data_IF_681425124123
#
_entry.id   IF_681425124123
#
_cell.length_a   1.000
_cell.length_b   1.000
_cell.length_c   1.000
_cell.angle_alpha   90.00
_cell.angle_beta   90.00
_cell.angle_gamma   90.00
#
_symmetry.space_group_name_H-M   'P 1'
#
loop_
_entity.id
_entity.type
_entity.pdbx_description
1 polymer ?
#
# COMPACT_ATOMS: atom_id res chain seq x y z
N UNK A 1 -20.65 -34.65 -90.16
CA UNK A 1 -20.74 -32.86 -90.08
C UNK A 1 -21.72 -32.56 -88.70
N UNK A 2 -23.01 -32.73 -88.47
CA UNK A 2 -23.69 -32.71 -87.60
C UNK A 2 -22.85 -33.69 -86.57
N UNK A 3 -22.89 -34.53 -86.31
CA UNK A 3 -22.47 -35.51 -85.00
C UNK A 3 -20.83 -34.77 -84.81
N UNK A 4 -19.90 -34.45 -85.47
CA UNK A 4 -18.58 -33.85 -85.34
C UNK A 4 -18.92 -32.61 -84.63
N UNK A 5 -19.78 -31.57 -85.61
CA UNK A 5 -20.11 -30.55 -84.43
C UNK A 5 -20.47 -30.05 -83.28
N UNK A 6 -21.74 -31.69 -83.20
CA UNK A 6 -22.30 -32.01 -81.48
C UNK A 6 -20.80 -32.29 -80.83
N UNK A 7 -19.92 -33.53 -81.30
CA UNK A 7 -18.82 -33.69 -80.49
C UNK A 7 -17.48 -32.55 -79.96
N UNK A 8 -17.36 -30.98 -81.26
CA UNK A 8 -16.89 -30.32 -80.57
C UNK A 8 -17.30 -29.26 -79.60
N UNK A 9 -19.02 -29.38 -79.27
CA UNK A 9 -19.65 -29.07 -77.94
C UNK A 9 -19.51 -29.26 -77.35
N UNK A 10 -19.64 -30.43 -77.19
CA UNK A 10 -19.22 -31.40 -75.77
C UNK A 10 -17.74 -30.89 -75.14
N UNK A 11 -16.53 -30.92 -76.28
CA UNK A 11 -15.40 -31.18 -75.85
C UNK A 11 -15.16 -29.12 -75.46
N UNK A 12 -16.23 -28.29 -76.35
CA UNK A 12 -16.09 -26.81 -76.15
C UNK A 12 -16.44 -26.76 -74.21
N UNK A 13 -17.38 -27.31 -74.09
CA UNK A 13 -18.10 -27.29 -72.63
C UNK A 13 -17.71 -27.60 -71.59
N UNK A 14 -16.74 -29.45 -71.51
CA UNK A 14 -15.90 -29.93 -71.08
C UNK A 14 -14.71 -28.52 -70.75
N UNK A 15 -14.10 -28.14 -71.77
CA UNK A 15 -12.40 -27.07 -72.17
C UNK A 15 -13.33 -26.05 -70.47
N UNK A 16 -14.80 -25.63 -70.69
CA UNK A 16 -15.31 -24.28 -70.23
C UNK A 16 -15.51 -24.62 -68.63
N UNK A 17 -15.47 -25.92 -68.29
CA UNK A 17 -15.83 -26.32 -67.48
C UNK A 17 -14.56 -26.73 -66.23
N UNK A 18 -13.55 -27.21 -67.04
CA UNK A 18 -12.06 -27.57 -66.94
C UNK A 18 -11.83 -26.05 -66.08
N UNK A 19 -11.62 -25.26 -67.58
CA UNK A 19 -11.35 -24.05 -66.86
C UNK A 19 -11.74 -23.02 -65.85
N UNK A 20 -12.91 -23.05 -65.81
CA UNK A 20 -14.30 -22.12 -64.58
C UNK A 20 -13.39 -23.48 -63.44
N UNK A 21 -13.03 -24.48 -63.43
CA UNK A 21 -12.37 -24.86 -62.07
C UNK A 21 -11.37 -25.04 -61.89
N UNK A 22 -10.27 -24.36 -63.00
CA UNK A 22 -9.28 -23.72 -62.89
C UNK A 22 -8.93 -22.74 -62.38
N UNK A 23 -10.03 -21.65 -62.70
CA UNK A 23 -10.05 -20.34 -61.99
C UNK A 23 -10.37 -20.30 -60.55
N UNK A 24 -11.51 -21.23 -60.29
CA UNK A 24 -12.09 -21.20 -58.65
C UNK A 24 -10.61 -22.05 -57.82
N UNK A 25 -9.83 -22.70 -58.14
CA UNK A 25 -8.52 -23.66 -57.48
C UNK A 25 -7.47 -22.56 -57.69
N UNK A 26 -6.93 -21.71 -58.74
CA UNK A 26 -6.65 -20.60 -58.46
C UNK A 26 -6.89 -19.25 -57.43
N UNK A 27 -7.93 -18.89 -57.46
CA UNK A 27 -8.63 -18.29 -56.40
C UNK A 27 -8.38 -18.70 -55.12
N UNK A 28 -8.40 -20.02 -54.77
CA UNK A 28 -8.39 -20.37 -53.30
C UNK A 28 -7.39 -20.86 -52.87
N UNK A 29 -5.87 -21.28 -53.93
CA UNK A 29 -4.44 -20.45 -53.79
C UNK A 29 -4.12 -19.35 -53.72
N UNK A 30 -4.73 -18.37 -54.27
CA UNK A 30 -4.90 -16.92 -54.06
C UNK A 30 -4.68 -16.88 -52.40
N UNK A 31 -6.10 -17.16 -51.50
CA UNK A 31 -6.89 -17.47 -50.57
C UNK A 31 -5.67 -17.81 -49.41
N UNK A 32 -5.07 -18.96 -49.98
CA UNK A 32 -4.09 -19.71 -49.18
C UNK A 32 -2.82 -19.17 -48.73
N UNK A 33 -2.71 -18.04 -50.10
CA UNK A 33 -1.04 -17.03 -49.88
C UNK A 33 -1.84 -16.38 -49.32
N UNK A 34 -2.79 -15.19 -49.18
CA UNK A 34 -2.99 -14.38 -48.23
C UNK A 34 -3.18 -14.75 -46.63
N UNK A 35 -4.47 -15.56 -46.55
CA UNK A 35 -4.13 -16.49 -45.02
C UNK A 35 -2.48 -16.73 -44.73
N UNK A 36 -1.67 -17.07 -45.51
CA UNK A 36 -0.25 -17.64 -45.17
C UNK A 36 0.39 -16.63 -44.43
N UNK A 37 0.83 -15.31 -45.52
CA UNK A 37 1.11 -13.89 -45.22
C UNK A 37 0.81 -13.27 -44.34
N UNK A 38 -0.61 -13.19 -43.66
CA UNK A 38 -1.93 -12.78 -42.72
C UNK A 38 -0.55 -13.42 -41.68
N UNK A 39 -0.88 -14.62 -41.60
CA UNK A 39 0.03 -15.70 -40.30
C UNK A 39 1.26 -15.54 -40.01
N UNK A 40 2.06 -15.13 -41.22
CA UNK A 40 3.39 -14.85 -40.62
C UNK A 40 3.65 -13.51 -40.41
N UNK A 41 3.15 -12.65 -40.95
CA UNK A 41 2.80 -11.59 -40.20
C UNK A 41 3.09 -11.31 -38.78
N UNK A 42 1.74 -12.08 -38.62
CA UNK A 42 1.66 -12.28 -36.64
C UNK A 42 2.56 -12.91 -36.18
N UNK A 43 3.55 -14.03 -36.71
CA UNK A 43 4.51 -14.72 -36.17
C UNK A 43 5.28 -13.87 -36.22
N UNK A 44 5.72 -13.06 -37.26
CA UNK A 44 7.05 -12.02 -37.32
C UNK A 44 6.60 -11.29 -35.51
N UNK A 45 5.64 -10.66 -35.62
CA UNK A 45 5.37 -9.47 -34.77
C UNK A 45 5.42 -10.30 -33.19
N UNK A 46 4.86 -11.88 -33.65
CA UNK A 46 5.21 -12.61 -31.81
C UNK A 46 6.39 -13.27 -31.56
N UNK A 47 7.45 -13.08 -32.66
CA UNK A 47 8.59 -13.08 -32.29
C UNK A 47 10.09 -12.00 -31.66
N UNK A 48 9.37 -11.04 -32.16
CA UNK A 48 9.69 -9.49 -31.61
C UNK A 48 9.47 -9.55 -30.38
N UNK A 49 8.08 -9.78 -29.86
CA UNK A 49 7.48 -9.59 -28.25
C UNK A 49 8.18 -10.47 -27.63
N UNK A 50 8.75 -11.96 -28.08
CA UNK A 50 9.20 -12.61 -27.28
C UNK A 50 10.74 -12.06 -27.02
N UNK A 51 11.51 -12.05 -28.18
CA UNK A 51 13.25 -11.34 -27.52
C UNK A 51 13.03 -10.42 -27.22
N UNK A 52 11.98 -9.09 -27.04
CA UNK A 52 11.95 -7.97 -26.24
C UNK A 52 11.60 -8.92 -24.43
N UNK A 53 10.51 -9.91 -24.81
CA UNK A 53 10.32 -9.85 -23.19
C UNK A 53 12.00 -11.20 -22.82
N UNK A 54 12.57 -11.92 -23.55
CA UNK A 54 13.94 -12.34 -23.36
C UNK A 54 14.84 -11.63 -22.72
N UNK A 55 14.98 -10.04 -23.71
CA UNK A 55 16.41 -8.90 -22.99
C UNK A 55 15.35 -8.81 -21.82
N UNK A 56 14.29 -8.02 -21.53
CA UNK A 56 14.21 -7.69 -20.42
C UNK A 56 14.24 -9.08 -18.87
N UNK A 57 13.89 -10.20 -19.17
CA UNK A 57 14.54 -10.98 -18.42
C UNK A 57 15.34 -11.56 -17.36
N UNK A 58 16.44 -11.15 -18.54
CA UNK A 58 17.87 -11.38 -18.84
C UNK A 58 18.46 -10.03 -18.06
N UNK A 59 17.91 -8.93 -18.00
CA UNK A 59 17.99 -7.28 -17.88
C UNK A 59 17.45 -7.41 -16.26
N UNK A 60 16.50 -8.47 -15.94
CA UNK A 60 15.88 -8.56 -14.45
C UNK A 60 17.07 -9.54 -13.65
N UNK A 61 17.09 -10.61 -14.00
CA UNK A 61 17.94 -11.91 -13.65
C UNK A 61 19.25 -10.85 -13.10
N UNK A 62 20.03 -10.25 -14.36
CA UNK A 62 21.46 -9.55 -14.09
C UNK A 62 21.26 -8.47 -12.97
N UNK A 63 20.11 -7.62 -13.05
CA UNK A 63 19.71 -6.57 -11.81
C UNK A 63 19.51 -7.46 -10.24
N UNK A 64 18.89 -8.36 -10.57
CA UNK A 64 19.10 -9.28 -9.13
C UNK A 64 20.15 -10.10 -8.73
N UNK A 65 20.73 -10.58 -9.32
CA UNK A 65 22.31 -10.89 -9.56
C UNK A 65 23.22 -9.76 -8.92
N UNK A 66 22.91 -8.54 -8.63
CA UNK A 66 23.76 -7.47 -8.22
C UNK A 66 22.95 -7.42 -6.89
N UNK A 67 21.92 -7.54 -6.83
CA UNK A 67 21.15 -7.18 -5.69
C UNK A 67 21.74 -8.44 -4.54
N UNK A 68 21.72 -8.94 -5.26
CA UNK A 68 22.28 -10.71 -4.31
C UNK A 68 23.65 -10.01 -3.86
N UNK A 69 24.72 -9.75 -4.80
CA UNK A 69 25.94 -9.28 -4.32
C UNK A 69 26.09 -8.01 -3.18
N UNK A 70 24.97 -7.19 -3.71
CA UNK A 70 24.96 -5.97 -2.93
C UNK A 70 24.43 -6.25 -0.98
N UNK A 71 23.56 -7.44 -1.58
CA UNK A 71 23.59 -7.64 -0.03
C UNK A 71 24.51 -8.92 0.85
N UNK A 72 25.17 -8.99 -0.27
CA UNK A 72 26.43 -10.33 0.58
C UNK A 72 27.86 -9.52 1.23
N UNK A 73 27.57 -8.44 0.91
CA UNK A 73 28.03 -7.23 0.99
C UNK A 73 28.17 -6.66 2.19
N UNK A 74 26.86 -6.12 1.92
CA UNK A 74 26.29 -5.60 3.79
C UNK A 74 26.27 -6.69 4.84
N UNK A 75 25.80 -8.29 4.52
CA UNK A 75 26.25 -8.84 5.08
C UNK A 75 27.49 -8.89 5.89
N UNK A 76 28.44 -9.41 5.26
CA UNK A 76 29.63 -9.16 5.91
C UNK A 76 30.41 -8.15 6.08
N UNK A 77 29.87 -6.46 5.84
CA UNK A 77 30.23 -5.56 6.15
C UNK A 77 29.65 -5.81 8.03
N UNK A 78 28.42 -6.05 8.26
CA UNK A 78 27.63 -5.84 9.26
C UNK A 78 28.14 -7.31 9.95
N UNK A 79 28.46 -8.33 9.84
CA UNK A 79 29.01 -9.51 10.70
C UNK A 79 30.49 -8.60 10.96
N UNK A 80 31.26 -8.03 10.00
CA UNK A 80 32.24 -7.45 10.80
C UNK A 80 32.46 -6.22 11.85
N UNK A 81 30.87 -5.34 11.39
CA UNK A 81 31.20 -4.41 12.96
C UNK A 81 30.54 -5.33 13.85
N UNK A 82 29.13 -5.91 14.28
CA UNK A 82 29.27 -7.10 15.14
C UNK A 82 30.57 -7.76 15.74
N UNK A 83 31.58 -8.02 15.19
CA UNK A 83 32.69 -8.70 15.50
C UNK A 83 33.44 -7.40 16.40
N UNK A 84 33.56 -6.28 15.47
CA UNK A 84 34.22 -4.82 16.19
C UNK A 84 33.29 -4.20 17.80
N UNK A 85 32.26 -4.53 17.50
CA UNK A 85 31.42 -4.21 18.62
C UNK A 85 30.93 -5.57 19.96
N UNK A 86 31.87 -6.76 19.46
CA UNK A 86 31.52 -8.31 20.20
C UNK A 86 33.53 -7.58 21.05
N UNK A 87 34.27 -7.45 20.54
CA UNK A 87 35.30 -6.50 20.82
C UNK A 87 35.95 -5.70 21.14
N UNK A 88 34.91 -4.75 21.28
CA UNK A 88 34.99 -3.46 22.04
C UNK A 88 34.20 -4.02 23.49
N UNK A 89 33.02 -4.79 23.47
CA UNK A 89 32.51 -5.10 24.97
C UNK A 89 33.45 -6.22 25.48
N UNK A 90 33.91 -7.22 24.93
CA UNK A 90 35.07 -7.73 25.56
C UNK A 90 36.42 -7.37 26.14
N UNK A 91 36.53 -6.21 25.34
CA UNK A 91 37.46 -5.65 25.92
C UNK A 91 37.64 -4.32 27.25
N UNK A 92 35.88 -3.80 27.23
CA UNK A 92 35.16 -3.48 28.22
C UNK A 92 35.52 -3.67 29.55
N UNK A 93 35.30 -5.18 29.23
CA UNK A 93 34.90 -5.84 31.10
C UNK A 93 36.37 -6.83 31.34
N UNK A 94 37.36 -5.82 31.71
CA UNK A 94 37.52 -6.54 32.73
C UNK A 94 36.93 -6.17 34.16
N UNK A 95 37.21 -7.09 35.00
CA UNK A 95 36.82 -6.85 36.07
C UNK A 95 37.29 -6.01 37.48
N UNK A 96 37.20 -4.73 37.16
CA UNK A 96 37.42 -3.47 38.37
C UNK A 96 36.43 -3.86 39.29
N UNK A 97 36.29 -4.31 40.49
CA UNK A 97 35.65 -4.02 41.47
C UNK A 97 35.29 -2.39 42.19
N UNK A 98 34.34 -2.01 41.67
CA UNK A 98 34.36 -0.46 42.07
C UNK A 98 35.12 0.46 41.15
N UNK A 99 34.41 1.57 40.95
CA UNK A 99 34.60 2.64 41.37
C UNK A 99 32.94 3.09 40.58
N UNK A 100 31.82 3.32 41.73
CA UNK A 100 30.94 4.46 41.31
C UNK A 100 30.58 5.51 42.37
N UNK A 101 31.55 5.30 43.58
CA UNK A 101 31.87 5.70 45.01
C UNK A 101 32.85 6.60 44.90
N UNK A 102 33.50 7.76 44.36
CA UNK A 102 34.20 9.27 44.13
C UNK A 102 33.83 10.08 44.09
N UNK A 103 32.52 10.74 43.47
CA UNK A 103 31.57 11.94 43.52
C UNK A 103 31.13 12.68 44.67
N UNK A 104 31.01 11.79 45.90
CA UNK A 104 31.08 12.80 46.96
C UNK A 104 32.00 13.14 47.81
N UNK A 105 33.17 13.04 47.92
CA UNK A 105 34.27 12.90 48.90
C UNK A 105 35.40 14.21 48.05
N UNK A 106 35.30 15.32 47.91
CA UNK A 106 36.29 16.56 47.70
C UNK A 106 35.69 17.59 48.25
N UNK A 107 35.61 17.80 49.61
CA UNK A 107 36.01 19.05 50.29
C UNK A 107 36.80 19.41 50.67
N UNK A 108 37.18 20.68 50.95
CA UNK A 108 38.26 22.17 51.16
C UNK A 108 39.10 22.96 49.47
N UNK A 109 39.67 23.83 49.61
CA UNK A 109 40.15 24.99 49.08
C UNK A 109 39.61 25.01 48.04
N UNK A 110 39.90 26.31 47.31
CA UNK A 110 40.39 27.76 47.84
C UNK A 110 40.07 28.76 47.02
N UNK A 111 40.87 30.01 47.65
CA UNK A 111 40.01 31.12 47.01
C UNK A 111 40.48 31.83 45.61
N UNK A 112 39.96 32.68 44.95
CA UNK A 112 39.43 33.96 44.98
C UNK A 112 38.92 34.97 44.21
N UNK A 113 38.49 36.00 44.98
CA UNK A 113 37.85 37.12 43.93
C UNK A 113 37.05 37.12 42.38
N UNK A 114 35.99 37.81 42.90
CA UNK A 114 35.38 38.92 42.52
C UNK A 114 34.06 39.30 42.13
N UNK A 115 33.98 40.87 42.50
CA UNK A 115 32.65 41.45 43.02
C UNK A 115 31.32 41.57 41.90
N UNK A 116 30.39 42.20 41.69
CA UNK A 116 29.23 41.80 41.40
C UNK A 116 28.26 42.88 40.88
N UNK A 117 26.91 42.28 40.57
CA UNK A 117 25.91 43.33 40.60
C UNK A 117 25.91 44.83 40.29
N UNK A 118 25.15 45.69 39.19
CA UNK A 118 23.72 45.67 39.03
C UNK A 118 23.05 46.42 37.99
N UNK A 119 21.97 46.29 37.16
CA UNK A 119 21.06 47.54 36.53
C UNK A 119 21.47 49.13 37.28
N UNK A 120 20.82 50.17 36.80
CA UNK A 120 19.38 50.60 36.13
C UNK A 120 19.12 51.49 37.67
N UNK A 121 18.90 52.31 37.53
CA UNK A 121 18.43 53.97 37.14
C UNK A 121 17.79 55.24 37.36
N UNK A 122 18.41 56.12 36.48
CA UNK A 122 17.84 57.33 36.98
C UNK A 122 16.73 57.62 37.61
N UNK A 123 17.86 58.73 38.77
CA UNK A 123 16.49 59.98 39.09
C UNK A 123 17.69 61.45 39.29
N UNK A 124 17.42 63.02 39.32
CA UNK A 124 17.87 63.59 39.49
C UNK A 124 17.23 64.98 39.85
N UNK A 125 17.78 66.19 40.67
CA UNK A 125 17.95 67.05 41.81
C UNK A 125 16.50 66.49 42.93
N UNK A 126 16.90 67.67 44.04
CA UNK A 126 16.91 69.07 44.35
C UNK A 126 18.02 69.49 45.35
N UNK A 127 18.54 70.58 45.19
CA UNK A 127 18.75 71.74 46.13
C UNK A 127 19.60 71.03 47.70
N UNK A 128 20.58 71.81 47.66
CA UNK A 128 21.28 72.38 49.49
C UNK A 128 20.83 73.05 50.18
N UNK A 129 21.44 73.49 51.20
CA UNK A 129 21.38 74.48 51.91
C UNK A 129 22.03 75.75 51.92
N UNK A 130 21.60 76.83 51.51
CA UNK A 130 22.78 78.24 52.30
C UNK A 130 22.14 79.44 52.83
N UNK A 131 22.91 80.00 53.60
CA UNK A 131 22.67 80.87 54.70
C UNK A 131 23.31 82.28 54.66
N UNK A 132 23.19 82.80 55.42
CA UNK A 132 22.86 84.36 56.01
C UNK A 132 21.82 85.37 55.46
N UNK A 133 21.62 86.55 55.94
CA UNK A 133 22.52 87.03 57.43
C UNK A 133 21.53 87.98 58.26
N UNK A 134 21.77 88.48 59.24
CA UNK A 134 21.10 89.70 60.36
C UNK A 134 20.20 91.49 59.34
N UNK A 135 19.74 91.19 59.81
CA UNK A 135 19.96 92.83 59.98
C UNK A 135 18.91 93.65 61.40
N UNK A 136 19.47 94.20 62.49
CA UNK A 136 18.63 95.14 63.04
C UNK A 136 17.75 96.58 63.33
N UNK A 137 17.49 97.34 64.09
CA UNK A 137 16.05 97.98 64.46
C UNK A 137 16.17 99.58 64.35
N UNK A 138 15.08 99.84 64.23
CA UNK A 138 14.48 101.41 64.48
C UNK A 138 13.40 101.60 65.14
N UNK A 139 13.19 102.43 66.01
CA UNK A 139 12.33 102.94 66.69
C UNK A 139 12.00 104.03 66.51
N UNK A 140 10.22 104.80 66.41
CA UNK A 140 9.74 105.88 67.20
C UNK A 140 8.33 106.42 67.25
N UNK A 141 7.27 106.65 68.07
CA UNK A 141 6.58 106.34 69.06
C UNK A 141 5.35 107.01 69.18
N UNK A 142 4.42 106.43 69.86
CA UNK A 142 3.01 107.09 70.75
C UNK A 142 2.24 106.57 69.82
N UNK A 143 0.69 106.86 70.10
CA UNK A 143 0.30 107.02 71.87
C UNK A 143 0.00 106.17 72.42
N UNK A 144 -0.31 106.22 73.48
CA UNK A 144 -0.26 105.59 75.01
C UNK A 144 -1.63 104.92 75.06
N UNK A 145 -1.99 104.10 76.22
CA UNK A 145 -3.07 103.58 76.46
C UNK A 145 -3.00 101.94 76.21
N UNK A 146 -3.65 102.59 74.96
CA UNK A 146 -4.41 100.62 74.33
C UNK A 146 -3.18 100.13 73.80
N UNK A 147 -2.15 100.24 73.06
CA UNK A 147 -0.92 99.41 72.65
C UNK A 147 -0.57 98.57 74.31
N UNK A 148 -0.77 99.08 75.40
CA UNK A 148 -0.48 98.32 76.72
C UNK A 148 -1.47 97.43 76.45
N UNK A 149 -2.78 97.44 76.60
CA UNK A 149 -3.74 96.91 77.01
C UNK A 149 -3.74 95.50 75.58
N UNK A 150 -3.07 95.85 74.01
CA UNK A 150 -3.43 94.89 73.08
C UNK A 150 -1.91 93.95 73.60
N UNK A 151 -0.76 94.55 73.63
CA UNK A 151 0.47 93.99 74.23
C UNK A 151 0.14 93.08 75.43
N UNK A 152 -0.35 93.13 76.18
CA UNK A 152 -1.10 92.52 77.53
C UNK A 152 -1.86 91.08 77.28
N UNK A 153 -2.63 91.52 75.82
CA UNK A 153 -3.62 90.48 75.62
C UNK A 153 -2.77 89.98 74.20
N UNK A 154 -1.81 89.69 73.30
CA UNK A 154 -1.31 89.03 72.46
C UNK A 154 -0.44 88.28 73.93
N UNK A 155 0.38 89.04 74.53
CA UNK A 155 1.00 88.14 75.63
C UNK A 155 0.14 86.90 76.51
N UNK A 156 -1.06 87.04 77.08
CA UNK A 156 -2.21 86.61 77.58
C UNK A 156 -1.97 85.19 75.97
N UNK A 157 -2.14 85.72 74.75
CA UNK A 157 -2.52 84.62 73.85
C UNK A 157 -1.29 83.96 73.40
N UNK A 158 -0.91 84.29 73.41
CA UNK A 158 0.65 83.56 73.62
C UNK A 158 1.26 82.87 74.44
N UNK A 159 0.87 83.29 75.87
CA UNK A 159 1.24 82.15 76.94
C UNK A 159 0.04 81.08 76.57
N UNK A 160 -1.29 81.25 76.18
CA UNK A 160 -1.97 80.27 75.66
C UNK A 160 -2.53 79.26 74.76
N UNK A 161 -1.63 79.52 73.88
CA UNK A 161 -1.34 79.05 72.41
C UNK A 161 -0.02 78.12 73.20
N UNK A 162 0.89 79.01 73.63
CA UNK A 162 2.33 78.06 74.28
C UNK A 162 1.73 76.57 75.48
N UNK A 163 0.96 77.27 76.39
CA UNK A 163 0.42 76.15 77.10
C UNK A 163 -0.61 75.29 76.52
N UNK A 164 -1.24 75.56 75.41
CA UNK A 164 -2.16 74.49 74.51
C UNK A 164 -1.23 73.51 73.41
N UNK A 165 -0.03 74.01 73.10
CA UNK A 165 0.92 73.32 72.64
C UNK A 165 2.04 72.18 73.23
N UNK A 166 2.27 72.87 75.12
CA UNK A 166 2.63 72.02 75.75
C UNK A 166 1.90 70.88 76.18
N UNK A 167 0.33 70.92 76.24
CA UNK A 167 -0.74 69.74 76.95
C UNK A 167 -0.62 69.35 75.43
N UNK A 168 -0.33 69.63 73.89
CA UNK A 168 -0.87 68.40 72.74
C UNK A 168 0.42 67.91 73.17
N UNK A 169 1.71 68.23 72.86
CA UNK A 169 2.52 67.56 73.02
C UNK A 169 2.47 66.13 74.44
N UNK A 170 2.29 66.57 76.09
CA UNK A 170 1.80 65.74 76.49
C UNK A 170 0.91 65.17 75.89
N UNK A 171 -0.32 65.16 75.21
CA UNK A 171 -1.07 64.42 75.06
C UNK A 171 -0.75 63.49 74.02
N UNK A 172 0.19 64.07 73.05
CA UNK A 172 0.96 63.12 71.91
C UNK A 172 1.74 62.16 72.58
N UNK A 173 2.59 62.67 74.20
CA UNK A 173 3.60 61.78 75.41
C UNK A 173 2.27 60.60 75.88
N UNK A 174 0.70 60.73 75.59
CA UNK A 174 -0.23 60.09 76.58
C UNK A 174 -1.25 59.20 75.64
N UNK A 175 -0.71 59.06 74.73
CA UNK A 175 -1.69 57.93 73.65
C UNK A 175 -1.95 56.38 73.65
N UNK A 176 -1.42 55.63 75.35
CA UNK A 176 -1.31 54.93 75.90
C UNK A 176 -2.67 55.34 76.73
N UNK A 177 -4.10 54.23 76.50
CA UNK A 177 -5.04 54.44 76.71
C UNK A 177 -5.43 54.88 78.12
N UNK A 178 -5.17 55.75 79.08
CA UNK A 178 -5.35 55.80 80.73
C UNK A 178 -5.67 57.56 81.46
N UNK A 179 -6.99 57.20 81.68
CA UNK A 179 -7.32 58.37 83.02
C UNK A 179 -8.09 60.05 82.39
N UNK A 180 -8.80 60.44 82.12
CA UNK A 180 -9.06 61.54 81.85
C UNK A 180 -8.85 62.14 83.54
N UNK A 181 -8.44 63.85 83.34
CA UNK A 181 -8.13 64.15 84.21
C UNK A 181 -8.15 65.77 83.65
N UNK A 182 -8.57 66.93 83.36
CA UNK A 182 -8.78 67.75 83.10
C UNK A 182 -9.08 69.35 84.26
N UNK A 183 -7.70 68.98 84.83
CA UNK A 183 -7.43 69.80 86.18
C UNK A 183 -7.29 71.18 85.95
N UNK A 184 -7.76 72.11 86.00
CA UNK A 184 -7.65 73.23 85.73
C UNK A 184 -7.40 74.73 84.64
N UNK A 185 -7.94 74.67 83.69
CA UNK A 185 -8.32 75.36 82.60
C UNK A 185 -8.20 76.89 83.71
N UNK A 186 -6.87 77.28 84.39
CA UNK A 186 -6.94 78.95 84.98
C UNK A 186 -6.96 80.21 84.12
N UNK A 187 -8.61 80.84 83.72
CA UNK A 187 -8.67 81.62 82.72
C UNK A 187 -7.47 82.86 82.91
N UNK A 188 -6.86 83.34 82.12
CA UNK A 188 -5.73 84.30 82.35
C UNK A 188 -6.28 85.28 81.91
N UNK A 189 -7.19 85.85 82.87
CA UNK A 189 -7.61 87.51 82.25
C UNK A 189 -6.02 88.72 82.39
N UNK A 190 -5.77 89.54 81.50
CA UNK A 190 -4.58 90.61 81.71
C UNK A 190 -4.85 90.68 82.78
N UNK A 191 -5.73 91.88 83.48
CA UNK A 191 -5.41 91.48 84.83
C UNK A 191 -4.97 91.15 85.78
N UNK A 192 -5.11 89.73 85.53
CA UNK A 192 -4.17 88.55 86.51
C UNK A 192 -2.51 88.11 86.31
N UNK A 193 -2.11 88.77 85.18
CA UNK A 193 -0.84 88.56 84.76
C UNK A 193 0.29 88.72 86.16
N UNK A 194 0.87 87.69 86.53
CA UNK A 194 1.78 87.87 87.76
C UNK A 194 3.15 87.47 86.86
N UNK A 195 4.04 88.48 87.17
CA UNK A 195 5.35 88.66 86.23
C UNK A 195 6.27 87.12 87.21
N UNK A 196 6.66 86.75 85.84
CA UNK A 196 6.94 84.99 85.82
C UNK A 196 5.77 83.94 85.25
N UNK A 197 5.05 84.15 85.00
CA UNK A 197 4.44 83.35 84.57
C UNK A 197 4.52 82.58 83.06
N UNK A 198 4.55 83.75 82.36
CA UNK A 198 5.59 83.45 80.54
C UNK A 198 6.67 82.75 81.15
N UNK A 199 7.57 82.85 81.97
CA UNK A 199 8.94 82.17 82.57
C UNK A 199 8.49 80.62 83.24
N UNK A 200 7.59 80.17 83.56
CA UNK A 200 7.50 79.01 83.97
C UNK A 200 6.79 77.98 82.71
N UNK A 201 6.06 78.80 82.26
CA UNK A 201 5.39 78.23 81.04
C UNK A 201 6.52 77.62 79.90
N UNK A 202 7.36 78.63 79.69
CA UNK A 202 8.88 78.51 78.66
C UNK A 202 9.46 77.89 79.45
N UNK A 203 9.56 77.10 80.26
CA UNK A 203 10.78 76.93 81.53
C UNK A 203 9.54 74.73 81.19
N UNK A 204 8.39 74.80 81.60
CA UNK A 204 8.08 73.73 80.95
C UNK A 204 8.08 72.95 79.78
N UNK A 205 7.85 74.12 78.50
CA UNK A 205 8.26 73.57 77.38
C UNK A 205 9.89 73.37 77.06
N UNK A 206 10.49 74.21 77.99
CA UNK A 206 12.46 73.60 77.50
C UNK A 206 12.82 72.91 78.26
N UNK A 207 11.55 71.83 79.29
CA UNK A 207 11.74 70.75 79.93
C UNK A 207 11.14 69.69 79.02
N UNK A 208 9.89 69.93 78.42
CA UNK A 208 9.49 68.97 77.65
C UNK A 208 10.09 68.58 76.29
N UNK A 209 10.69 69.54 75.30
CA UNK A 209 11.38 69.68 74.26
C UNK A 209 12.37 68.89 74.59
N UNK A 210 13.32 68.72 75.92
CA UNK A 210 14.42 68.09 76.53
C UNK A 210 14.30 67.02 76.88
N UNK A 211 12.56 66.66 77.30
CA UNK A 211 12.35 65.34 77.44
C UNK A 211 11.81 63.97 76.43
N UNK A 212 11.69 64.94 75.77
CA UNK A 212 11.79 64.43 73.87
C UNK A 212 12.84 63.54 72.91
N UNK A 213 13.79 65.13 73.37
CA UNK A 213 15.20 64.71 72.32
C UNK A 213 15.72 64.03 73.24
N UNK A 214 15.85 63.32 74.49
CA UNK A 214 16.38 62.93 75.36
C UNK A 214 15.61 61.38 75.04
N UNK A 215 14.28 61.09 75.08
CA UNK A 215 14.01 60.18 74.84
C UNK A 215 14.52 59.30 73.15
N UNK A 216 14.03 60.35 72.08
CA UNK A 216 14.46 60.37 71.06
C UNK A 216 16.02 59.53 70.70
N UNK A 217 17.03 60.33 71.33
CA UNK A 217 18.24 59.53 71.44
C UNK A 217 18.23 58.63 72.40
N UNK A 218 17.33 57.78 73.07
CA UNK A 218 17.41 56.59 73.71
C UNK A 218 16.52 55.79 72.99
N UNK A 219 16.11 56.27 71.43
CA UNK A 219 15.27 55.42 71.04
C UNK A 219 14.06 54.75 71.69
N UNK A 220 13.33 55.79 72.33
CA UNK A 220 11.46 55.98 72.89
C UNK A 220 10.71 56.49 72.43
N UNK A 221 10.94 56.28 71.12
CA UNK A 221 9.53 57.10 69.89
C UNK A 221 8.68 56.53 70.22
N UNK A 222 7.33 56.94 70.56
CA UNK A 222 6.52 56.12 70.28
C UNK A 222 5.49 55.45 69.56
N UNK A 223 5.93 56.25 68.62
CA UNK A 223 5.31 55.86 67.34
C UNK A 223 5.74 54.99 66.00
N UNK A 224 7.38 54.98 66.35
CA UNK A 224 7.81 53.33 66.39
C UNK A 224 8.10 52.26 67.22
N UNK A 225 7.87 51.11 66.80
CA UNK A 225 8.18 50.14 67.57
C UNK A 225 9.76 50.29 68.58
N UNK A 226 9.27 49.54 69.70
CA UNK A 226 10.72 49.59 70.67
C UNK A 226 11.15 48.42 69.57
N UNK A 227 12.95 48.81 69.95
CA UNK A 227 13.97 48.63 69.33
C UNK A 227 13.74 47.07 69.01
N UNK A 228 12.56 46.19 70.14
CA UNK A 228 12.95 44.52 70.41
C UNK A 228 11.79 44.21 68.91
N UNK A 229 10.71 45.12 68.94
CA UNK A 229 9.97 45.00 67.48
C UNK A 229 10.00 45.27 66.36
N UNK A 230 10.95 46.20 66.28
CA UNK A 230 11.66 46.55 64.96
C UNK A 230 12.72 45.45 64.47
N UNK A 231 13.32 44.65 65.68
CA UNK A 231 14.20 43.68 65.41
C UNK A 231 13.48 42.26 65.11
N UNK A 232 12.24 42.19 65.98
CA UNK A 232 11.38 41.25 65.45
C UNK A 232 11.06 40.84 63.66
N UNK A 233 10.60 42.30 63.50
CA UNK A 233 10.22 42.54 61.73
C UNK A 233 11.33 42.24 61.11
N UNK A 234 12.60 42.67 61.46
CA UNK A 234 13.86 42.51 60.64
C UNK A 234 13.80 40.86 60.62
N UNK A 235 14.04 40.54 61.47
CA UNK A 235 13.87 39.13 61.66
C UNK A 235 13.04 37.91 61.19
N UNK A 236 11.88 38.40 61.08
CA UNK A 236 10.67 38.16 60.06
C UNK A 236 10.60 38.14 58.91
N UNK A 237 10.99 39.41 58.23
CA UNK A 237 11.80 39.65 56.67
C UNK A 237 12.70 39.04 56.29
N UNK A 238 13.66 38.68 57.05
CA UNK A 238 14.71 37.71 56.81
C UNK A 238 14.15 36.18 56.28
N UNK A 239 13.25 35.60 57.63
CA UNK A 239 12.96 34.31 57.47
C UNK A 239 12.18 34.20 56.05
N UNK A 240 11.08 35.58 55.78
CA UNK A 240 10.20 35.17 54.70
C UNK A 240 11.27 35.26 53.40
N UNK A 241 12.18 35.76 53.16
CA UNK A 241 13.30 36.13 52.33
C UNK A 241 13.19 34.52 52.13
N UNK A 242 14.48 33.75 53.59
CA UNK A 242 14.50 32.63 53.27
C UNK A 242 13.52 31.86 52.51
N UNK A 243 11.86 31.34 52.98
CA UNK A 243 11.52 30.80 52.99
C UNK A 243 10.99 31.01 51.63
N UNK A 244 11.14 32.33 50.85
CA UNK A 244 11.42 32.25 48.62
C UNK A 244 11.69 31.77 47.97
N UNK A 245 13.12 32.15 48.74
CA UNK A 245 14.60 31.60 47.68
C UNK A 245 14.61 30.20 48.33
N UNK A 246 13.99 29.54 49.50
CA UNK A 246 13.75 28.19 49.02
C UNK A 246 12.11 27.69 48.43
N UNK A 247 11.34 28.10 48.08
CA UNK A 247 10.41 27.80 47.41
C UNK A 247 10.97 28.29 45.77
N UNK A 248 12.01 29.20 45.45
CA UNK A 248 12.17 29.13 44.36
C UNK A 248 13.03 28.56 43.50
N UNK A 249 14.21 27.81 44.96
CA UNK A 249 15.22 26.55 44.24
C UNK A 249 13.98 25.39 43.96
N UNK A 250 12.96 24.71 44.84
CA UNK A 250 12.10 23.86 44.56
C UNK A 250 11.30 24.04 43.02
N UNK A 251 10.86 25.19 42.80
CA UNK A 251 9.93 25.40 41.59
C UNK A 251 10.81 25.24 39.96
N UNK A 252 11.99 25.90 41.00
CA UNK A 252 13.09 25.32 39.23
C UNK A 252 13.61 24.06 39.10
N UNK A 253 13.71 23.31 40.75
CA UNK A 253 13.65 21.85 40.13
C UNK A 253 12.50 21.10 39.98
N UNK A 254 10.94 21.22 40.32
CA UNK A 254 10.28 20.56 39.69
C UNK A 254 10.05 21.17 38.46
N UNK A 255 10.57 22.25 37.76
CA UNK A 255 10.21 22.74 36.69
C UNK A 255 11.13 21.74 35.68
N UNK A 256 12.52 21.13 36.18
CA UNK A 256 13.62 20.64 35.18
C UNK A 256 13.31 19.54 35.32
N UNK A 257 12.52 18.90 35.85
CA UNK A 257 11.94 17.48 36.30
C UNK A 257 10.40 17.83 35.43
N UNK A 258 9.94 18.41 35.46
CA UNK A 258 8.87 18.36 34.46
C UNK A 258 9.37 18.63 32.64
N UNK A 259 10.40 19.27 32.36
CA UNK A 259 11.20 19.40 31.32
C UNK A 259 12.17 17.93 30.62
N UNK A 260 12.71 17.35 31.75
CA UNK A 260 13.10 16.02 31.25
C UNK A 260 12.16 14.95 31.19
N UNK A 261 10.62 15.26 31.93
CA UNK A 261 9.66 14.11 31.74
C UNK A 261 8.94 14.75 30.26
N UNK A 262 8.86 15.71 29.86
CA UNK A 262 8.37 16.11 28.58
C UNK A 262 9.45 15.74 27.26
N UNK A 263 10.76 15.72 27.67
CA UNK A 263 11.66 15.20 26.75
C UNK A 263 11.85 13.88 26.46
N UNK A 264 11.36 12.74 27.90
CA UNK A 264 11.27 11.73 27.63
C UNK A 264 10.18 10.58 26.61
N UNK A 265 8.69 12.00 27.25
CA UNK A 265 7.40 11.86 26.24
C UNK A 265 7.47 11.72 25.35
N UNK A 266 8.25 12.51 24.97
CA UNK A 266 8.85 13.10 23.47
C UNK A 266 9.17 11.92 22.36
N UNK A 267 10.56 11.48 23.22
CA UNK A 267 11.48 10.60 22.36
C UNK A 267 10.38 9.07 22.84
N UNK A 268 9.58 8.84 23.58
CA UNK A 268 8.71 7.59 23.47
C UNK A 268 7.73 7.73 22.52
N UNK A 269 7.32 9.25 22.02
CA UNK A 269 6.33 9.69 21.06
C UNK A 269 7.04 9.00 19.64
N UNK A 270 8.56 9.48 19.44
CA UNK A 270 9.27 9.01 18.03
C UNK A 270 9.39 7.94 18.29
N UNK A 271 10.01 6.73 19.60
CA UNK A 271 9.49 5.45 19.02
C UNK A 271 8.57 5.07 18.70
N UNK A 272 7.25 5.41 19.38
CA UNK A 272 6.24 4.58 18.99
C UNK A 272 5.25 4.71 17.37
N UNK A 273 5.98 6.59 16.79
CA UNK A 273 5.77 6.68 15.60
C UNK A 273 6.42 5.61 14.47
N UNK A 274 8.18 5.55 14.81
CA UNK A 274 8.58 4.50 13.96
C UNK A 274 8.01 3.00 14.15
N UNK A 275 7.72 2.90 15.46
CA UNK A 275 7.01 1.10 15.24
C UNK A 275 5.73 1.60 14.50
N UNK A 276 5.04 2.26 14.76
CA UNK A 276 4.26 2.06 13.70
C UNK A 276 4.44 2.70 12.15
N UNK A 277 5.37 3.31 11.94
CA UNK A 277 6.04 3.09 10.54
C UNK A 277 6.45 1.63 9.86
N UNK A 278 7.05 1.12 10.75
CA UNK A 278 7.28 -0.38 10.66
C UNK A 278 6.40 -1.27 10.35
N UNK A 279 5.19 -1.88 11.29
CA UNK A 279 4.53 -2.58 11.02
C UNK A 279 3.52 -2.10 10.54
N UNK A 280 3.20 -1.20 9.60
CA UNK A 280 2.95 -0.04 8.69
C UNK A 280 3.64 -1.16 7.09
N UNK A 281 4.78 -1.11 7.30
CA UNK A 281 5.54 -1.54 5.98
C UNK A 281 5.55 -3.22 5.83
N UNK A 282 5.74 -4.03 7.20
CA UNK A 282 5.16 -4.73 7.34
C UNK A 282 4.70 -5.48 6.93
N UNK A 283 3.72 -4.99 7.03
CA UNK A 283 1.85 -5.35 6.67
C UNK A 283 1.45 -5.23 5.16
N UNK A 284 2.32 -4.15 4.44
CA UNK A 284 2.23 -4.01 3.15
C UNK A 284 2.99 -5.50 2.39
N UNK A 285 4.43 -5.48 2.84
CA UNK A 285 5.14 -6.33 2.51
C UNK A 285 4.47 -7.70 2.65
N UNK A 286 3.46 -7.86 4.04
CA UNK A 286 2.83 -9.45 3.76
C UNK A 286 1.93 -9.36 2.78
N UNK A 287 1.04 -8.40 2.31
CA UNK A 287 -0.03 -8.51 1.72
C UNK A 287 0.34 -7.98 -0.10
N UNK A 288 1.39 -8.00 -0.20
CA UNK A 288 2.17 -7.92 -1.65
C UNK A 288 2.45 -9.58 -2.17
N UNK A 289 2.74 -9.64 -0.84
CA UNK A 289 3.39 -11.55 -0.88
C UNK A 289 1.94 -12.43 -1.00
N UNK A 290 1.00 -11.93 -0.27
CA UNK A 290 0.01 -12.77 -0.67
C UNK A 290 -0.70 -12.52 -2.33
N UNK A 291 -0.67 -11.23 -2.45
CA UNK A 291 -1.04 -11.13 -4.02
C UNK A 291 -0.50 -11.88 -4.52
N UNK A 292 0.71 -11.93 -4.66
CA UNK A 292 1.92 -12.64 -5.79
C UNK A 292 1.75 -13.98 -5.53
N UNK A 293 1.20 -14.83 -4.06
CA UNK A 293 0.97 -16.04 -4.03
C UNK A 293 -0.79 -16.37 -4.59
N UNK A 294 -1.20 -15.47 -4.50
CA UNK A 294 -2.19 -15.40 -5.32
C UNK A 294 -2.86 -15.42 -7.10
N UNK A 295 -1.84 -14.40 -7.39
CA UNK A 295 -1.36 -14.40 -9.31
C UNK A 295 -0.74 -15.69 -9.21
N UNK A 296 0.25 -16.23 -8.72
CA UNK A 296 1.05 -17.54 -9.01
C UNK A 296 0.35 -18.69 -8.81
N UNK A 297 -0.80 -18.68 -7.95
CA UNK A 297 -1.83 -19.57 -7.91
C UNK A 297 -3.13 -20.06 -9.08
N UNK A 298 -3.15 -18.53 -9.06
CA UNK A 298 -4.54 -18.14 -10.59
C UNK A 298 -4.00 -18.62 -11.75
N UNK A 299 -2.59 -17.98 -11.83
CA UNK A 299 -1.38 -18.83 -13.56
C UNK A 299 -1.69 -20.34 -13.43
N UNK A 300 -0.80 -21.29 -12.73
CA UNK A 300 -1.10 -22.50 -12.21
C UNK A 300 -2.61 -22.78 -12.74
N UNK A 301 -3.74 -22.61 -12.17
CA UNK A 301 -5.14 -23.00 -12.30
C UNK A 301 -5.55 -23.21 -13.71
N UNK A 302 -4.65 -21.83 -14.71
CA UNK A 302 -4.97 -21.56 -15.78
C UNK A 302 -3.84 -22.50 -16.69
N UNK A 303 -3.32 -23.24 -15.82
CA UNK A 303 -1.63 -24.07 -16.63
C UNK A 303 -2.88 -25.34 -16.91
N UNK A 304 -3.28 -25.66 -15.35
CA UNK A 304 -4.06 -26.68 -15.62
C UNK A 304 -4.62 -26.99 -16.27
N UNK A 305 -6.11 -25.97 -16.64
CA UNK A 305 -6.99 -25.82 -17.46
C UNK A 305 -6.46 -26.29 -18.84
N UNK A 306 -5.74 -25.22 -19.63
CA UNK A 306 -5.39 -25.63 -20.39
C UNK A 306 -4.77 -26.68 -20.95
N UNK A 307 -4.12 -27.79 -20.00
CA UNK A 307 -3.20 -28.58 -19.97
C UNK A 307 -4.65 -29.77 -20.23
N UNK A 308 -5.70 -29.48 -19.02
CA UNK A 308 -6.75 -30.60 -19.27
C UNK A 308 -7.47 -30.43 -20.77
N UNK A 309 -7.57 -29.22 -21.54
CA UNK A 309 -8.28 -29.10 -22.45
C UNK A 309 -7.43 -29.14 -24.00
N UNK A 310 -6.15 -28.88 -23.54
CA UNK A 310 -5.08 -29.91 -24.87
C UNK A 310 -5.33 -31.17 -24.55
N UNK A 311 -5.43 -32.01 -23.45
CA UNK A 311 -5.91 -33.49 -23.26
C UNK A 311 -6.77 -33.86 -24.15
N UNK A 312 -7.92 -32.97 -23.61
CA UNK A 312 -9.38 -33.32 -24.05
C UNK A 312 -9.40 -33.34 -25.15
N UNK A 313 -9.30 -32.14 -25.95
CA UNK A 313 -9.11 -32.28 -27.70
C UNK A 313 -8.26 -33.31 -28.47
N UNK A 314 -6.89 -33.64 -27.55
CA UNK A 314 -6.24 -34.88 -28.01
C UNK A 314 -7.06 -35.76 -27.97
N UNK A 315 -7.67 -36.31 -26.85
CA UNK A 315 -8.42 -37.48 -26.87
C UNK A 315 -9.81 -37.29 -27.53
N UNK A 316 -10.36 -36.37 -28.34
CA UNK A 316 -11.53 -35.96 -28.86
C UNK A 316 -10.92 -36.54 -30.42
N UNK A 317 -9.78 -36.10 -31.11
CA UNK A 317 -9.43 -36.30 -32.23
C UNK A 317 -8.67 -37.51 -32.09
N UNK A 318 -8.10 -38.42 -31.38
CA UNK A 318 -7.88 -39.96 -31.50
C UNK A 318 -9.26 -40.70 -31.50
N UNK A 319 -10.19 -40.51 -30.72
CA UNK A 319 -11.79 -41.00 -30.70
C UNK A 319 -12.04 -41.17 -32.46
N UNK A 320 -12.26 -39.72 -32.77
CA UNK A 320 -12.25 -39.49 -33.91
C UNK A 320 -11.93 -40.55 -35.59
N UNK A 321 -10.24 -40.36 -35.08
CA UNK A 321 -10.06 -41.22 -36.21
C UNK A 321 -9.95 -42.44 -35.90
N UNK A 322 -10.54 -42.97 -34.61
CA UNK A 322 -10.37 -44.21 -34.47
C UNK A 322 -12.01 -44.87 -35.04
N UNK A 323 -12.67 -44.00 -34.78
CA UNK A 323 -13.91 -44.22 -35.46
C UNK A 323 -14.06 -43.97 -37.44
N UNK A 324 -13.22 -43.37 -37.74
CA UNK A 324 -13.04 -43.46 -38.79
C UNK A 324 -11.88 -44.35 -39.85
N UNK A 325 -11.19 -45.27 -38.61
CA UNK A 325 -10.65 -46.34 -38.79
C UNK A 325 -11.46 -47.66 -38.69
N UNK A 326 -12.34 -47.70 -38.00
CA UNK A 326 -13.50 -48.77 -37.43
C UNK A 326 -14.36 -48.68 -38.95
N UNK A 327 -14.89 -47.54 -39.39
CA UNK A 327 -15.60 -46.93 -40.75
C UNK A 327 -14.90 -47.97 -41.94
N UNK A 328 -13.51 -47.35 -42.28
CA UNK A 328 -12.52 -47.83 -43.48
C UNK A 328 -12.54 -49.36 -43.31
N UNK A 329 -12.63 -50.18 -42.12
CA UNK A 329 -12.43 -51.35 -41.79
C UNK A 329 -13.33 -52.59 -42.43
N UNK A 330 -14.95 -51.57 -42.36
CA UNK A 330 -16.36 -52.07 -42.37
C UNK A 330 -16.50 -52.06 -44.20
N UNK A 331 -16.01 -50.50 -44.47
CA UNK A 331 -16.18 -50.62 -46.12
C UNK A 331 -15.25 -51.71 -46.95
N UNK A 332 -13.75 -51.95 -46.40
CA UNK A 332 -13.16 -52.61 -46.81
C UNK A 332 -13.87 -54.38 -47.10
N UNK A 333 -14.17 -54.75 -45.20
CA UNK A 333 -14.94 -55.74 -45.53
C UNK A 333 -16.01 -55.83 -46.63
N UNK A 334 -17.21 -55.07 -46.92
CA UNK A 334 -18.06 -54.88 -47.76
C UNK A 334 -17.65 -55.19 -49.12
N UNK A 335 -16.34 -54.41 -49.78
CA UNK A 335 -16.23 -54.42 -50.91
C UNK A 335 -15.22 -55.84 -51.32
N UNK A 336 -14.60 -56.29 -49.93
CA UNK A 336 -14.31 -58.16 -50.24
C UNK A 336 -15.38 -59.24 -50.15
N UNK A 337 -16.55 -58.14 -49.85
CA UNK A 337 -17.97 -59.21 -50.07
C UNK A 337 -18.05 -59.53 -51.46
N UNK A 338 -18.66 -58.31 -52.02
CA UNK A 338 -18.50 -57.90 -53.24
C UNK A 338 -18.04 -58.23 -54.15
N UNK A 339 -16.70 -58.63 -54.00
CA UNK A 339 -16.04 -59.24 -54.96
C UNK A 339 -15.82 -60.60 -54.85
N UNK A 340 -15.76 -61.03 -53.43
CA UNK A 340 -16.27 -62.51 -53.49
C UNK A 340 -17.66 -62.75 -54.44
N UNK A 341 -18.35 -62.30 -54.18
CA UNK A 341 -19.89 -62.73 -55.08
C UNK A 341 -19.66 -62.36 -56.56
N UNK A 342 -18.61 -61.57 -56.98
CA UNK A 342 -18.19 -61.10 -58.27
C UNK A 342 -17.62 -62.40 -59.12
N UNK A 343 -16.67 -63.15 -57.97
CA UNK A 343 -15.69 -63.87 -58.62
C UNK A 343 -16.60 -65.56 -58.57
N UNK A 344 -17.43 -65.64 -57.55
CA UNK A 344 -18.26 -66.97 -57.84
C UNK A 344 -19.56 -66.97 -58.57
N UNK A 345 -20.12 -65.56 -58.93
CA UNK A 345 -21.15 -65.28 -60.19
C UNK A 345 -19.90 -65.59 -61.83
N UNK A 346 -18.89 -65.09 -61.56
CA UNK A 346 -17.64 -65.23 -62.65
C UNK A 346 -17.59 -67.34 -62.73
N UNK A 347 -17.45 -67.39 -61.81
CA UNK A 347 -16.68 -69.00 -61.98
C UNK A 347 -18.23 -70.11 -62.34
N UNK A 348 -19.30 -69.38 -61.51
CA UNK A 348 -20.41 -70.11 -62.20
C UNK A 348 -20.97 -70.12 -63.84
N UNK A 349 -20.70 -68.95 -64.20
CA UNK A 349 -20.48 -68.22 -65.67
C UNK A 349 -19.60 -69.22 -66.77
N UNK A 350 -18.51 -69.59 -65.81
CA UNK A 350 -17.30 -70.28 -66.80
C UNK A 350 -18.10 -71.76 -66.45
N UNK A 351 -18.24 -72.34 -65.65
CA UNK A 351 -18.68 -73.44 -65.44
C UNK A 351 -19.92 -73.40 -66.49
N UNK A 352 -20.78 -73.02 -66.39
CA UNK A 352 -21.97 -73.10 -67.67
C UNK A 352 -21.85 -72.97 -69.06
N UNK A 353 -20.32 -71.96 -69.58
CA UNK A 353 -19.60 -71.61 -70.77
C UNK A 353 -19.11 -72.92 -70.95
N UNK A 354 -18.70 -73.96 -70.18
CA UNK A 354 -17.91 -75.16 -70.63
C UNK A 354 -18.63 -76.13 -70.89
N UNK A 355 -19.91 -76.58 -70.27
CA UNK A 355 -21.16 -77.07 -70.51
C UNK A 355 -21.48 -77.03 -71.96
N UNK A 356 -22.21 -75.48 -71.89
CA UNK A 356 -22.79 -75.24 -73.25
C UNK A 356 -21.66 -75.87 -74.61
N UNK A 357 -20.15 -75.51 -74.17
CA UNK A 357 -18.73 -76.45 -75.33
C UNK A 357 -18.89 -77.61 -75.27
N UNK A 358 -19.19 -78.38 -74.04
CA UNK A 358 -18.99 -80.21 -74.39
C UNK A 358 -20.78 -80.58 -74.71
N UNK A 359 -21.94 -79.97 -74.29
CA UNK A 359 -22.91 -79.92 -75.01
C UNK A 359 -23.08 -80.21 -76.59
N UNK A 360 -22.24 -78.79 -77.31
CA UNK A 360 -22.25 -78.33 -78.01
C UNK A 360 -21.44 -79.06 -79.52
N UNK A 361 -20.28 -80.02 -78.25
CA UNK A 361 -19.38 -80.82 -79.16
C UNK A 361 -20.03 -81.87 -79.21
N UNK A 362 -20.17 -82.54 -78.00
CA UNK A 362 -21.49 -83.64 -78.50
C UNK A 362 -22.94 -83.93 -79.34
N UNK A 363 -23.09 -82.60 -80.22
CA UNK A 363 -23.98 -82.27 -80.90
C UNK A 363 -23.83 -82.57 -82.26
N UNK A 364 -22.41 -81.94 -82.26
CA UNK A 364 -21.51 -82.32 -83.39
C UNK A 364 -20.83 -83.05 -84.05
N UNK A 365 -20.54 -84.23 -82.99
CA UNK A 365 -20.27 -85.94 -82.61
C UNK A 365 -21.53 -86.72 -83.17
N UNK A 366 -22.49 -86.50 -82.74
CA UNK A 366 -23.69 -86.81 -83.07
C UNK A 366 -24.27 -86.48 -84.62
N UNK A 367 -23.90 -85.29 -84.86
CA UNK A 367 -24.26 -84.59 -86.40
C UNK A 367 -23.39 -85.39 -87.59
N UNK A 368 -22.10 -85.64 -86.76
CA UNK A 368 -20.99 -86.35 -87.82
C UNK A 368 -21.04 -87.62 -88.25
N UNK A 369 -21.52 -88.59 -86.56
CA UNK A 369 -22.04 -89.85 -86.57
C UNK A 369 -23.04 -90.38 -87.43
N UNK A 370 -23.78 -89.22 -87.32
CA UNK A 370 -25.65 -89.43 -87.96
C UNK A 370 -25.19 -89.58 -89.68
N UNK A 371 -23.99 -88.35 -90.25
CA UNK A 371 -23.80 -88.41 -91.67
C UNK A 371 -23.27 -89.19 -91.97
N UNK A 372 -21.90 -89.77 -91.43
CA UNK A 372 -21.38 -91.24 -91.61
C UNK A 372 -22.23 -92.43 -91.76
N UNK A 373 -23.11 -93.02 -90.35
CA UNK A 373 -24.11 -93.84 -90.80
C UNK A 373 -25.19 -93.54 -91.82
N UNK A 374 -25.78 -92.13 -92.34
CA UNK A 374 -26.30 -92.05 -93.40
C UNK A 374 -25.25 -92.32 -94.81
N UNK A 375 -24.22 -92.42 -94.73
CA UNK A 375 -23.38 -92.60 -95.76
C UNK A 375 -23.10 -94.08 -95.71
N UNK A 376 -22.81 -94.46 -94.74
CA UNK A 376 -22.37 -96.14 -95.09
C UNK A 376 -24.04 -96.84 -95.54
N UNK A 377 -25.91 -96.31 -95.10
CA UNK A 377 -26.34 -96.66 -95.60
C UNK A 377 -26.60 -96.11 -97.03
N UNK A 378 -26.35 -95.33 -97.34
CA UNK A 378 -25.70 -94.99 -98.52
C UNK A 378 -25.30 -95.50 -99.11
N UNK A 379 -23.71 -96.01 -98.86
CA UNK A 379 -22.88 -97.13 -99.43
C UNK A 379 -23.28 -98.35 -99.75
N UNK A 380 -23.83 -98.66 -98.88
CA UNK A 380 -24.38 -100.34 -98.66
C UNK A 380 -26.01 -100.38 -99.14
N UNK A 381 -26.22 -99.18 -99.44
CA UNK A 381 -28.06 -99.01 -100.59
C UNK A 381 -26.87 -99.21 -102.40
N UNK A 382 -26.31 -98.24 -102.27
CA UNK A 382 -25.70 -97.83 -103.51
C UNK A 382 -24.60 -99.34 -104.17
N UNK A 383 -24.00 -100.50 -103.17
CA UNK A 383 -23.67 -101.73 -103.27
C UNK A 383 -24.73 -102.82 -103.47
N UNK A 384 -26.05 -102.70 -102.68
CA UNK A 384 -27.03 -103.41 -103.19
C UNK A 384 -27.53 -102.80 -104.40
N UNK A 385 -27.91 -101.43 -104.67
CA UNK A 385 -28.25 -100.98 -106.50
C UNK A 385 -27.17 -101.71 -107.37
N UNK A 386 -25.70 -101.66 -106.89
CA UNK A 386 -25.04 -102.05 -108.15
C UNK A 386 -25.49 -103.70 -108.29
N UNK A 387 -25.50 -104.59 -107.19
CA UNK A 387 -26.10 -106.01 -107.24
C UNK A 387 -27.53 -105.95 -107.45
N UNK A 388 -28.75 -105.11 -107.83
CA UNK A 388 -29.96 -105.59 -107.91
C UNK A 388 -30.15 -104.68 -109.60
N UNK A 389 -29.35 -103.95 -110.02
CA UNK A 389 -29.48 -103.31 -111.05
C UNK A 389 -29.29 -104.27 -112.82
N UNK A 390 -29.52 -105.45 -112.16
CA UNK A 390 -29.19 -106.59 -113.12
C UNK A 390 -31.05 -107.49 -112.69
N UNK A 391 -31.83 -106.97 -112.05
CA UNK A 391 -33.51 -107.56 -112.44
C UNK A 391 -34.59 -105.99 -112.09
N UNK A 392 -35.52 -105.99 -112.64
CA UNK A 392 -36.49 -105.26 -112.39
C UNK A 392 -37.43 -106.07 -111.21
N UNK A 393 -38.96 -105.61 -111.14
CA UNK A 393 -39.40 -104.50 -111.58
C UNK A 393 -40.45 -103.72 -110.42
N UNK A 394 -41.02 -102.14 -110.39
CA UNK A 394 -42.40 -102.30 -110.28
C UNK A 394 -42.43 -102.02 -108.91
N UNK A 395 -43.44 -101.03 -108.13
CA UNK A 395 -44.04 -99.81 -108.19
C UNK A 395 -44.88 -99.04 -107.32
N UNK A 396 -44.45 -97.92 -107.06
CA UNK A 396 -45.01 -96.74 -106.45
C UNK A 396 -46.03 -96.82 -105.18
N UNK A 397 -46.29 -95.66 -105.08
CA UNK A 397 -47.15 -95.29 -103.85
C UNK A 397 -47.25 -95.35 -102.12
N UNK A 398 -46.63 -94.33 -101.15
CA UNK A 398 -47.50 -93.16 -101.16
C UNK A 398 -48.83 -93.08 -100.14
N UNK A 399 -49.07 -92.32 -99.10
CA UNK A 399 -48.32 -91.57 -98.26
C UNK A 399 -49.55 -91.26 -97.29
N UNK A 400 -48.73 -90.33 -96.25
CA UNK A 400 -48.53 -89.16 -95.54
C UNK A 400 -48.68 -88.56 -94.18
N UNK A 401 -47.73 -88.27 -93.73
CA UNK A 401 -48.29 -87.29 -92.41
C UNK A 401 -47.59 -87.74 -91.15
N UNK A 402 -47.68 -87.20 -89.95
CA UNK A 402 -47.64 -85.43 -89.81
C UNK A 402 -46.94 -85.28 -88.64
N UNK A 403 -46.39 -84.24 -88.73
CA UNK A 403 -46.08 -82.67 -87.95
C UNK A 403 -45.36 -82.53 -86.84
N UNK A 404 -44.33 -81.98 -86.81
CA UNK A 404 -43.92 -81.23 -85.46
C UNK A 404 -44.47 -79.77 -85.17
N UNK A 405 -44.34 -79.20 -84.04
CA UNK A 405 -43.32 -78.92 -83.23
C UNK A 405 -43.48 -78.47 -81.74
N UNK A 406 -42.46 -78.28 -81.05
CA UNK A 406 -42.14 -77.04 -79.73
C UNK A 406 -42.71 -76.45 -79.25
N UNK A 407 -42.96 -75.69 -77.88
CA UNK A 407 -43.02 -75.53 -77.41
C UNK A 407 -42.51 -75.03 -75.92
N UNK A 408 -41.66 -74.34 -75.64
CA UNK A 408 -41.69 -74.28 -74.36
C UNK A 408 -40.34 -72.96 -73.61
N UNK A 409 -40.90 -72.06 -74.02
CA UNK A 409 -40.29 -70.40 -73.75
C UNK A 409 -40.88 -69.62 -72.47
N UNK A 410 -39.77 -69.92 -71.49
CA UNK A 410 -39.73 -68.59 -70.10
C UNK A 410 -38.72 -67.86 -70.19
N UNK A 411 -38.87 -66.56 -70.13
CA UNK A 411 -37.96 -65.65 -70.96
C UNK A 411 -37.59 -65.30 -69.06
N UNK A 412 -36.23 -64.55 -68.86
CA UNK A 412 -36.38 -63.79 -67.55
C UNK A 412 -37.25 -63.39 -67.29
N UNK A 413 -37.27 -63.49 -66.11
CA UNK A 413 -37.61 -62.14 -64.85
C UNK A 413 -37.00 -62.12 -63.89
N UNK A 414 -35.69 -60.81 -63.20
CA UNK A 414 -35.22 -60.76 -62.09
C UNK A 414 -34.53 -59.55 -62.53
N UNK A 415 -35.06 -57.84 -62.58
CA UNK A 415 -33.60 -56.89 -62.51
C UNK A 415 -34.56 -55.55 -61.95
N UNK A 416 -34.20 -55.62 -61.31
CA UNK A 416 -34.59 -54.39 -60.13
C UNK A 416 -34.94 -54.46 -58.68
N UNK A 417 -33.82 -54.40 -58.00
CA UNK A 417 -33.65 -53.33 -56.22
C UNK A 417 -32.47 -53.32 -55.49
N UNK A 418 -31.50 -52.89 -56.47
CA UNK A 418 -30.57 -51.84 -55.52
C UNK A 418 -30.14 -50.11 -55.33
N UNK A 419 -31.01 -49.51 -54.67
CA UNK A 419 -31.14 -48.26 -53.81
C UNK A 419 -31.32 -48.76 -52.59
N UNK A 420 -29.89 -48.58 -51.82
CA UNK A 420 -29.83 -47.87 -50.52
C UNK A 420 -28.37 -47.76 -50.00
#
# INVERSE_FOLDING_TARGET
MTEQVSTLEVLRDEINLLADRKMELERRIDSLIDEREGLNSTLDATTDRLVMLEKQSKEQEATLRNRDRDLTDLRLTNDSLTDRLEAISRNSSSPSMGHTSLQIEIDTSDHEASRPHSHHSITENLLELEEFEYDDPLLYPSTDGDSLKTLRQEVVDVIGQVRVMIDQLRHRRRNSLTSLSTNSSDELTPDKLKNGVLGSVFHDLKGLVRDLLRREAQGQCGSCGRGEDRVQLEQEVHRALEAVDKLNIELNDVKDKLKAKGEEAAELGHQVTLGEAQMKAVAEQRDNLKHDLENTHLAKDELIKKAWDMRDNAVARKNACEIELARTRIDVMQINSQLMEAIQQKVELSQQLEQWQVDMQQLLDEQMRRKLSKMEMGNTAAARHAATAANASDSDSSCSGKTSPRKNSRLFSILTTLKR
#
